data_IF_528057430314
#
_entry.id   IF_528057430314
#
_cell.length_a   1.000
_cell.length_b   1.000
_cell.length_c   1.000
_cell.angle_alpha   90.00
_cell.angle_beta   90.00
_cell.angle_gamma   90.00
#
_symmetry.space_group_name_H-M   'P 1'
#
loop_
_entity.id
_entity.type
_entity.pdbx_description
1 polymer ?
#
# COMPACT_ATOMS: atom_id res chain seq x y z
N UNK A 1 -0.85 7.56 15.63
CA UNK A 1 -1.87 7.93 14.26
C UNK A 1 -0.39 8.04 13.29
N UNK A 2 -0.87 7.51 12.11
CA UNK A 2 -0.07 8.02 10.79
C UNK A 2 -0.64 9.17 10.14
N UNK A 3 0.22 10.52 9.76
CA UNK A 3 -0.23 11.01 8.86
C UNK A 3 -0.52 10.90 7.36
N UNK A 4 -0.96 11.30 6.20
CA UNK A 4 -1.44 10.72 5.16
C UNK A 4 0.04 10.48 4.13
N UNK A 5 1.19 11.21 4.51
CA UNK A 5 1.87 11.29 3.74
C UNK A 5 3.15 9.73 4.27
N UNK A 6 3.03 9.98 5.78
CA UNK A 6 3.31 8.64 5.99
C UNK A 6 2.93 7.62 6.17
N UNK A 7 1.26 7.43 5.82
CA UNK A 7 0.58 6.53 5.72
C UNK A 7 1.13 5.83 4.14
N UNK A 8 0.58 6.82 3.20
CA UNK A 8 1.53 6.49 1.44
C UNK A 8 2.42 6.23 1.71
N UNK A 9 3.45 6.20 2.06
CA UNK A 9 4.83 5.58 2.15
C UNK A 9 4.80 4.11 2.55
N UNK A 10 4.07 3.22 3.71
CA UNK A 10 3.54 2.36 4.40
C UNK A 10 2.67 1.96 3.51
N UNK A 11 1.93 1.99 2.21
CA UNK A 11 0.83 1.62 1.56
C UNK A 11 1.36 1.29 0.28
N UNK A 12 2.56 1.81 -0.36
CA UNK A 12 3.70 2.10 -1.23
C UNK A 12 4.23 0.40 -0.94
N UNK A 13 5.27 0.44 0.37
CA UNK A 13 5.67 -0.95 0.50
C UNK A 13 4.83 -2.32 0.64
N UNK A 14 3.34 -1.92 1.25
CA UNK A 14 2.40 -2.67 1.11
C UNK A 14 1.92 -3.43 0.07
N UNK A 15 1.78 -2.41 -0.72
CA UNK A 15 1.12 -3.01 -2.21
C UNK A 15 2.58 -3.52 -3.51
N UNK A 16 3.91 -3.23 -2.80
CA UNK A 16 4.75 -4.16 -3.35
C UNK A 16 4.22 -6.00 -3.11
N UNK A 17 3.84 -6.23 -1.67
CA UNK A 17 3.26 -7.40 -1.89
C UNK A 17 2.49 -8.55 -2.75
N UNK A 18 1.54 -7.37 -3.14
CA UNK A 18 0.50 -7.74 -3.83
C UNK A 18 0.95 -7.67 -5.41
N UNK A 19 2.03 -7.45 -5.63
CA UNK A 19 2.36 -7.88 -7.28
C UNK A 19 2.72 -9.02 -7.21
N UNK A 20 2.00 -9.71 -8.46
CA UNK A 20 2.07 -11.35 -8.95
C UNK A 20 3.64 -11.44 -8.91
N UNK A 21 4.40 -11.00 -9.68
CA UNK A 21 6.01 -11.00 -9.45
C UNK A 21 6.84 -11.12 -8.34
N UNK A 22 6.45 -10.83 -7.08
CA UNK A 22 6.34 -11.19 -5.66
C UNK A 22 5.79 -12.18 -5.33
N UNK A 23 5.35 -12.33 -6.06
CA UNK A 23 4.04 -13.75 -5.13
C UNK A 23 4.80 -14.78 -5.93
N UNK A 24 4.96 -14.73 -7.34
CA UNK A 24 5.66 -15.85 -7.98
C UNK A 24 6.90 -16.17 -7.25
N UNK A 25 7.92 -15.30 -7.25
CA UNK A 25 9.23 -15.34 -6.72
C UNK A 25 9.54 -16.14 -5.24
N UNK A 26 8.10 -16.18 -4.76
CA UNK A 26 7.95 -16.39 -3.00
C UNK A 26 8.55 -14.87 -2.28
N UNK A 27 8.36 -14.06 -2.95
CA UNK A 27 8.97 -12.34 -2.14
C UNK A 27 7.47 -11.45 -1.43
N UNK A 28 6.89 -12.51 -1.41
CA UNK A 28 5.37 -11.95 -0.81
C UNK A 28 5.32 -13.05 0.12
N UNK A 29 4.88 -12.54 1.63
CA UNK A 29 4.01 -12.95 2.61
C UNK A 29 2.21 -13.49 2.04
N UNK A 30 1.99 -12.79 0.87
CA UNK A 30 0.46 -13.12 0.85
C UNK A 30 0.59 -14.35 -0.21
N UNK A 31 2.22 -15.12 -0.92
CA UNK A 31 1.67 -16.54 -1.17
C UNK A 31 0.61 -17.26 -0.85
N UNK A 32 -0.63 -18.46 -1.26
CA UNK A 32 -1.43 -18.91 -1.15
C UNK A 32 -2.21 -18.33 0.12
N UNK A 33 -2.55 -16.76 0.32
CA UNK A 33 -3.34 -16.21 1.14
C UNK A 33 -4.57 -15.41 0.79
N UNK A 34 -5.03 -15.61 -0.47
CA UNK A 34 -5.72 -15.42 -1.31
C UNK A 34 -7.00 -16.03 -1.32
N UNK A 35 -8.09 -14.70 -0.49
CA UNK A 35 -9.13 -15.32 0.27
C UNK A 35 -9.17 -15.08 2.08
N UNK A 36 -7.75 -15.06 2.58
CA UNK A 36 -7.59 -14.80 3.89
C UNK A 36 -7.64 -13.55 4.34
N UNK A 37 -8.35 -12.98 5.56
CA UNK A 37 -8.57 -12.06 5.85
C UNK A 37 -6.98 -11.71 6.74
N UNK A 38 -6.26 -10.87 6.48
CA UNK A 38 -4.85 -10.39 7.04
C UNK A 38 -4.95 -9.24 7.86
N UNK A 39 -5.94 -8.21 7.90
CA UNK A 39 -6.20 -6.70 8.36
C UNK A 39 -7.20 -6.63 8.35
N UNK A 40 -7.44 -5.42 8.93
CA UNK A 40 -8.95 -4.47 9.66
C UNK A 40 -9.74 -4.73 8.46
N UNK A 41 -10.88 -4.71 9.13
CA UNK A 41 -12.60 -4.72 8.19
C UNK A 41 -12.41 -3.41 7.78
N UNK A 42 -11.58 -2.38 8.45
CA UNK A 42 -11.27 -0.47 8.04
C UNK A 42 -10.54 -0.90 7.01
N UNK A 43 -9.75 -1.95 6.24
CA UNK A 43 -8.84 -1.49 5.08
C UNK A 43 -9.18 -1.60 3.99
N UNK A 44 -9.20 -1.38 3.11
CA UNK A 44 -9.54 -1.67 1.79
C UNK A 44 -8.63 -0.89 0.91
N UNK A 45 -7.78 -1.74 0.32
CA UNK A 45 -6.44 -1.58 -0.77
C UNK A 45 -6.75 -1.68 -2.00
N UNK A 46 -6.76 -0.71 -2.77
CA UNK A 46 -7.23 -0.69 -4.32
C UNK A 46 -6.28 0.34 -4.93
N UNK A 47 -5.69 -0.40 -6.06
CA UNK A 47 -4.87 0.20 -7.05
C UNK A 47 -6.29 0.48 -8.54
N UNK A 48 -5.88 1.81 -9.24
CA UNK A 48 -6.90 2.28 -10.26
C UNK A 48 -5.91 2.94 -11.36
N UNK A 49 -6.08 2.50 -11.86
CA UNK A 49 -5.73 3.20 -13.53
C UNK A 49 -5.71 4.30 -14.23
N UNK A 50 -7.75 4.42 -13.63
CA UNK A 50 -8.43 5.33 -14.45
C UNK A 50 -8.90 6.61 -13.66
N UNK A 51 -8.49 6.93 -12.27
CA UNK A 51 -8.52 8.11 -11.54
C UNK A 51 -7.95 9.15 -12.42
N UNK A 52 -9.40 10.19 -12.94
CA UNK A 52 -9.32 11.59 -13.64
C UNK A 52 -8.02 12.36 -13.37
N UNK A 53 -7.22 12.52 -13.71
CA UNK A 53 -6.01 13.43 -13.53
C UNK A 53 -5.02 13.02 -12.74
N UNK A 54 -4.72 11.47 -11.90
CA UNK A 54 -4.05 10.53 -11.30
C UNK A 54 -2.95 10.47 -12.19
N UNK A 55 -1.62 10.55 -11.12
CA UNK A 55 -0.15 10.38 -11.52
C UNK A 55 -0.18 9.41 -12.17
N UNK A 56 -0.75 8.16 -12.09
CA UNK A 56 -0.23 6.95 -12.72
C UNK A 56 -1.21 6.59 -13.43
N UNK A 57 -2.49 7.39 -13.91
CA UNK A 57 -3.30 7.24 -14.68
C UNK A 57 -3.07 7.13 -15.91
N UNK A 58 -3.45 6.19 -16.66
CA UNK A 58 -2.82 5.79 -18.34
C UNK A 58 -4.48 5.02 -18.61
N UNK A 59 -4.93 5.55 -20.31
CA UNK A 59 -5.86 4.57 -20.58
C UNK A 59 -5.34 3.18 -21.36
N UNK A 60 -4.40 2.47 -21.08
CA UNK A 60 -3.48 1.60 -21.23
C UNK A 60 -2.09 1.21 -20.64
N UNK A 61 -1.64 0.09 -19.95
CA UNK A 61 -0.45 -0.19 -19.44
C UNK A 61 0.94 -0.12 -20.49
N UNK A 62 1.75 -0.74 -19.82
CA UNK A 62 3.53 -0.55 -20.34
C UNK A 62 3.40 -1.55 -21.33
N UNK A 63 2.32 -3.28 -21.69
CA UNK A 63 1.75 -3.94 -22.73
C UNK A 63 0.58 -3.25 -23.57
N UNK A 64 -0.05 -2.83 -23.50
CA UNK A 64 -1.29 -2.02 -24.49
C UNK A 64 -2.78 -3.09 -23.64
N UNK A 65 -2.95 -3.26 -22.64
CA UNK A 65 -3.90 -3.87 -21.48
C UNK A 65 -4.56 -1.90 -21.55
N UNK A 66 -5.67 -2.11 -21.50
CA UNK A 66 -6.60 -0.72 -21.21
C UNK A 66 -6.44 -1.33 -19.72
N UNK A 67 -6.01 0.15 -19.17
CA UNK A 67 -6.27 0.09 -17.12
C UNK A 67 -7.01 0.06 -16.79
N UNK A 68 -7.63 -0.33 -15.38
CA UNK A 68 -8.39 -0.47 -14.56
C UNK A 68 -8.56 -0.36 -13.19
N UNK A 69 -9.78 -0.94 -13.03
CA UNK A 69 -9.81 -0.67 -11.16
C UNK A 69 -9.60 -2.19 -10.73
N UNK A 70 -8.65 -2.03 -9.32
CA UNK A 70 -8.19 -3.88 -8.89
C UNK A 70 -8.72 -3.66 -7.61
N UNK A 71 -9.35 -4.14 -6.79
CA UNK A 71 -9.44 -4.20 -5.37
C UNK A 71 -8.33 -5.40 -4.69
N UNK A 72 -7.13 -4.93 -4.24
CA UNK A 72 -5.84 -5.85 -3.71
C UNK A 72 -6.46 -6.14 -2.65
N UNK A 73 -7.48 -5.60 -1.45
CA UNK A 73 -7.76 -5.78 -0.10
C UNK A 73 -9.32 -5.34 -0.10
N UNK A 74 -10.02 -6.56 0.10
CA UNK A 74 -11.49 -5.73 0.53
C UNK A 74 -11.39 -5.62 2.00
N UNK A 75 -11.90 -4.78 2.74
CA UNK A 75 -12.01 -4.84 4.51
C UNK A 75 -11.19 -5.68 4.84
N UNK A 76 -9.44 -6.24 4.78
CA UNK A 76 -8.65 -6.66 5.62
C UNK A 76 -8.64 -8.18 4.86
N UNK A 77 -9.66 -8.35 3.56
CA UNK A 77 -9.83 -9.62 2.80
C UNK A 77 -8.83 -9.27 1.52
N UNK A 78 -7.54 -10.28 1.22
CA UNK A 78 -6.99 -10.30 0.37
C UNK A 78 -8.03 -11.07 -0.56
N UNK A 79 -8.16 -10.17 -1.55
CA UNK A 79 -9.05 -10.36 -2.84
C UNK A 79 -8.61 -10.49 -4.52
N UNK A 80 -7.27 -9.54 -4.58
CA UNK A 80 -6.40 -9.91 -5.81
C UNK A 80 -5.29 -9.65 -5.78
N UNK A 81 -4.29 -9.78 -6.64
CA UNK A 81 -2.93 -9.43 -7.21
C UNK A 81 -2.65 -8.60 -8.57
N UNK A 82 -1.63 -7.89 -8.46
CA UNK A 82 -1.37 -7.03 -10.27
C UNK A 82 -1.15 -7.80 -11.13
N UNK A 83 -1.19 -7.90 -12.27
CA UNK A 83 -1.43 -8.45 -12.93
C UNK A 83 -0.63 -8.02 -14.55
N UNK A 84 0.59 -8.05 -14.76
CA UNK A 84 1.15 -8.02 -16.32
C UNK A 84 0.14 -9.01 -17.44
N UNK A 85 0.85 -9.40 -18.56
CA UNK A 85 0.52 -10.52 -19.48
C UNK A 85 1.39 -11.61 -19.00
N UNK A 86 2.92 -11.73 -18.61
CA UNK A 86 3.31 -12.85 -18.45
C UNK A 86 2.94 -13.34 -17.13
N UNK A 87 3.08 -13.01 -16.04
CA UNK A 87 2.17 -13.64 -14.67
C UNK A 87 1.17 -13.75 -14.60
N UNK A 88 0.08 -12.97 -15.43
CA UNK A 88 -1.48 -13.27 -15.71
C UNK A 88 -1.47 -14.79 -16.32
N UNK A 89 -0.24 -15.03 -17.64
CA UNK A 89 -0.30 -16.39 -17.55
C UNK A 89 -0.10 -17.74 -17.14
N UNK A 90 1.13 -17.39 -16.25
CA UNK A 90 1.25 -17.96 -15.55
C UNK A 90 0.56 -18.47 -13.86
N UNK A 91 -0.38 -17.82 -14.17
CA UNK A 91 -1.30 -18.07 -12.26
C UNK A 91 -2.66 -18.24 -13.69
N UNK A 92 -2.51 -18.38 -14.69
CA UNK A 92 -4.04 -18.50 -15.17
C UNK A 92 -5.10 -17.96 -15.28
N UNK A 93 -5.08 -16.49 -14.81
CA UNK A 93 -5.72 -15.77 -15.09
C UNK A 93 -5.80 -13.94 -16.20
N UNK A 94 -6.87 -12.95 -16.43
CA UNK A 94 -6.36 -12.28 -16.77
C UNK A 94 -5.56 -11.18 -16.63
N UNK A 95 -4.83 -10.29 -17.52
CA UNK A 95 -4.48 -9.03 -17.00
C UNK A 95 -4.99 -7.94 -16.47
N UNK A 96 -4.60 -7.63 -15.22
CA UNK A 96 -5.18 -6.67 -14.77
C UNK A 96 -5.34 -5.07 -15.12
N UNK A 97 -4.53 -5.01 -16.32
CA UNK A 97 -3.41 -3.79 -16.77
C UNK A 97 -2.61 -3.21 -16.11
N UNK A 98 -1.55 -3.87 -15.54
CA UNK A 98 -0.39 -3.15 -14.02
C UNK A 98 1.41 -3.47 -15.25
N UNK A 99 1.39 -3.87 -16.29
CA UNK A 99 2.32 -3.65 -17.14
C UNK A 99 2.97 -2.18 -16.65
N UNK A 100 4.31 -1.98 -15.96
CA UNK A 100 4.83 -0.87 -15.79
C UNK A 100 5.83 -1.18 -16.45
N UNK A 101 6.51 0.13 -17.17
CA UNK A 101 8.32 0.34 -17.74
C UNK A 101 8.72 1.26 -18.45
N UNK A 102 9.96 1.97 -17.55
CA UNK A 102 10.75 2.73 -18.29
C UNK A 102 11.18 2.40 -20.18
N UNK A 103 11.43 3.68 -20.33
CA UNK A 103 12.01 3.66 -21.73
C UNK A 103 12.21 2.62 -22.08
N UNK A 104 13.54 2.24 -21.62
CA UNK A 104 14.80 0.77 -21.92
C UNK A 104 14.65 -0.32 -21.12
N UNK A 105 13.11 -0.49 -20.40
CA UNK A 105 12.92 -2.20 -19.52
C UNK A 105 11.91 -2.78 -20.34
N UNK A 106 12.17 -4.19 -19.64
CA UNK A 106 11.13 -4.76 -20.43
C UNK A 106 10.02 -4.77 -19.34
N UNK A 107 8.91 -5.06 -19.41
CA UNK A 107 7.81 -5.19 -18.45
C UNK A 107 7.61 -5.52 -17.12
N UNK A 108 7.54 -4.67 -16.32
CA UNK A 108 7.62 -5.11 -15.10
C UNK A 108 5.71 -5.50 -14.90
N UNK A 109 5.60 -5.95 -13.17
CA UNK A 109 4.13 -5.64 -12.69
C UNK A 109 4.75 -4.59 -12.06
N UNK A 110 3.40 -3.58 -11.96
CA UNK A 110 3.29 -2.59 -11.09
C UNK A 110 2.08 -1.59 -10.68
N UNK A 111 2.07 -0.91 -9.64
CA UNK A 111 0.70 0.04 -9.23
C UNK A 111 0.57 1.10 -10.38
N UNK A 112 -0.60 1.12 -10.48
CA UNK A 112 -0.84 2.67 -10.99
C UNK A 112 -1.30 3.93 -10.32
N UNK A 113 -2.42 3.98 -9.62
CA UNK A 113 -2.82 4.59 -8.43
C UNK A 113 -3.08 3.76 -7.32
N UNK A 114 -2.27 3.65 -6.11
CA UNK A 114 -2.54 3.10 -5.28
C UNK A 114 -2.95 3.65 -4.23
N UNK A 115 -4.22 3.13 -3.08
CA UNK A 115 -4.37 4.21 -2.39
C UNK A 115 -5.30 3.51 -1.35
N UNK A 116 -5.50 3.67 -0.06
CA UNK A 116 -6.66 3.04 0.87
C UNK A 116 -8.06 3.75 0.77
N UNK A 117 -9.23 3.45 0.62
CA UNK A 117 -10.31 4.00 0.36
C UNK A 117 -10.80 4.53 1.45
N UNK A 118 -11.10 5.98 1.42
CA UNK A 118 -11.31 6.97 2.59
C UNK A 118 -12.01 6.35 3.53
N UNK A 119 -12.29 5.90 4.81
CA UNK A 119 -13.27 5.88 6.11
C UNK A 119 -14.16 6.57 6.00
N UNK A 120 -15.26 6.67 7.01
CA UNK A 120 -16.23 7.90 7.43
C UNK A 120 -15.28 8.88 8.88
N UNK A 121 -14.28 8.70 9.06
CA UNK A 121 -14.05 9.50 10.59
C UNK A 121 -12.89 10.75 9.67
N UNK A 122 -12.90 11.94 10.03
CA UNK A 122 -12.18 12.53 9.87
C UNK A 122 -10.47 13.12 10.56
N UNK A 123 -9.44 13.27 10.19
CA UNK A 123 -7.84 12.82 10.92
C UNK A 123 -8.74 13.40 12.25
N UNK A 124 -9.27 14.74 12.68
CA UNK A 124 -9.03 15.30 14.11
C UNK A 124 -10.09 14.18 14.91
N UNK A 125 -10.88 13.94 14.31
CA UNK A 125 -12.03 12.63 14.81
C UNK A 125 -11.26 11.72 15.53
N UNK A 126 -10.01 10.84 14.97
CA UNK A 126 -8.95 10.03 14.86
C UNK A 126 -7.79 10.28 15.85
N UNK A 127 -7.33 11.59 15.85
CA UNK A 127 -6.77 12.72 17.06
C UNK A 127 -7.29 12.79 18.21
N UNK A 128 -8.21 12.75 18.52
CA UNK A 128 -9.32 12.72 19.60
C UNK A 128 -9.46 12.11 20.40
N UNK A 129 -9.34 10.81 19.88
CA UNK A 129 -9.38 9.09 20.44
C UNK A 129 -8.63 8.94 20.69
N UNK A 130 -7.05 9.46 19.91
CA UNK A 130 -5.96 8.11 20.13
C UNK A 130 -5.79 9.18 21.90
N UNK A 131 -6.48 9.58 23.16
CA UNK A 131 -6.05 10.05 24.21
C UNK A 131 -4.49 10.06 24.62
N UNK A 132 -3.50 10.55 23.28
CA UNK A 132 -1.81 10.14 23.52
C UNK A 132 -1.20 9.34 22.79
N UNK A 133 -0.24 9.04 22.74
CA UNK A 133 0.55 8.93 21.60
C UNK A 133 1.29 9.77 20.35
N UNK A 134 1.68 9.51 19.54
CA UNK A 134 2.59 9.94 18.85
C UNK A 134 1.98 10.06 17.25
N UNK A 135 1.78 10.99 16.82
CA UNK A 135 1.24 11.56 15.21
C UNK A 135 2.50 11.42 14.63
N UNK A 136 2.17 10.34 13.73
CA UNK A 136 3.99 10.09 13.07
C UNK A 136 3.65 10.66 11.71
N UNK A 137 4.87 11.95 11.56
CA UNK A 137 4.61 12.90 10.16
C UNK A 137 5.67 12.08 9.09
N UNK A 138 6.36 11.19 9.86
CA UNK A 138 7.99 10.45 8.46
C UNK A 138 8.42 9.69 9.22
N UNK A 139 8.27 8.16 8.21
CA UNK A 139 8.72 7.03 8.46
C UNK A 139 10.15 7.21 7.34
N UNK A 140 11.25 6.33 8.46
CA UNK A 140 12.34 6.54 7.75
C UNK A 140 12.74 4.84 7.63
N UNK A 141 13.32 4.36 6.57
CA UNK A 141 13.80 3.07 6.41
C UNK A 141 12.56 1.92 5.74
N UNK A 142 11.54 2.67 4.92
CA UNK A 142 10.35 1.71 4.68
C UNK A 142 10.66 0.61 3.66
N UNK A 143 11.96 1.15 3.20
CA UNK A 143 12.74 0.07 2.37
C UNK A 143 13.12 -0.97 2.76
N UNK A 144 13.18 -1.22 3.64
CA UNK A 144 13.70 -2.27 4.58
C UNK A 144 13.00 -3.45 5.14
N UNK A 145 11.81 -3.20 5.04
CA UNK A 145 10.79 -3.91 5.48
C UNK A 145 11.07 -5.32 5.20
N UNK A 146 11.05 -6.56 5.17
CA UNK A 146 10.99 -7.99 5.13
C UNK A 146 9.87 -7.93 4.15
N UNK A 147 9.53 -7.88 3.38
CA UNK A 147 8.42 -8.80 2.20
C UNK A 147 8.13 -10.62 2.15
N UNK A 148 8.99 -10.91 3.38
CA UNK A 148 8.36 -13.03 3.58
C UNK A 148 8.21 -12.53 4.73
N UNK A 149 8.81 -12.23 5.56
CA UNK A 149 8.51 -12.45 7.14
C UNK A 149 7.55 -11.58 7.65
N UNK A 150 7.23 -9.97 6.70
CA UNK A 150 6.51 -8.90 7.33
C UNK A 150 7.26 -8.27 8.63
N UNK A 151 8.57 -8.75 8.73
CA UNK A 151 8.88 -7.78 10.12
C UNK A 151 9.73 -6.37 9.34
N UNK A 152 9.26 -4.73 10.21
CA UNK A 152 9.67 -4.19 10.19
C UNK A 152 10.41 -3.27 11.23
N UNK A 153 11.86 -2.21 11.28
CA UNK A 153 11.87 -1.64 12.05
C UNK A 153 12.27 -0.11 11.49
N UNK A 154 11.45 0.64 11.72
CA UNK A 154 11.33 1.99 11.04
C UNK A 154 11.27 3.06 12.15
N UNK A 155 12.49 3.95 11.41
CA UNK A 155 12.59 5.21 12.45
C UNK A 155 11.54 6.20 12.05
N UNK A 156 10.91 6.46 13.21
CA UNK A 156 9.58 7.83 13.01
C UNK A 156 10.33 8.58 14.08
N UNK A 157 9.42 10.34 13.03
CA UNK A 157 9.61 11.64 13.51
C UNK A 157 8.19 11.88 13.55
N UNK A 158 7.59 12.85 14.63
CA UNK A 158 6.37 13.22 14.54
C UNK A 158 6.23 14.11 16.02
N UNK A 159 5.10 14.58 16.02
CA UNK A 159 4.77 14.73 17.65
C UNK A 159 4.11 14.42 18.49
N UNK A 160 3.77 14.47 19.59
CA UNK A 160 3.22 13.64 21.08
C UNK A 160 2.12 13.85 20.76
N UNK A 161 1.02 13.23 21.34
CA UNK A 161 -0.43 13.45 21.05
C UNK A 161 -0.86 13.75 22.17
N UNK A 162 -1.16 14.92 22.59
CA UNK A 162 -2.08 15.74 24.11
C UNK A 162 -3.34 15.06 24.58
N UNK A 163 -3.74 15.10 25.04
CA UNK A 163 -5.08 14.18 26.13
C UNK A 163 -6.39 14.47 25.39
N UNK A 164 -6.70 15.56 24.25
CA UNK A 164 -7.73 15.69 23.67
C UNK A 164 -7.20 15.91 22.60
N UNK A 165 -6.34 15.35 21.79
CA UNK A 165 -6.11 14.96 20.53
C UNK A 165 -5.22 16.55 19.72
N UNK A 166 -4.47 16.97 20.27
CA UNK A 166 -4.16 18.47 19.91
C UNK A 166 -2.77 17.85 19.28
N UNK A 167 -2.12 18.19 17.97
CA UNK A 167 -0.17 17.58 18.01
C UNK A 167 0.64 18.43 19.35
N UNK A 168 1.09 18.19 20.23
CA UNK A 168 1.45 18.59 20.66
C UNK A 168 3.44 18.79 20.36
N UNK A 169 4.57 18.21 21.52
CA UNK A 169 5.89 18.50 21.16
C UNK A 169 6.10 17.92 20.30
N UNK A 170 7.28 18.10 19.21
CA UNK A 170 7.61 17.22 18.12
C UNK A 170 8.82 16.67 18.90
N UNK A 171 8.81 15.42 18.12
CA UNK A 171 9.99 13.91 18.93
C UNK A 171 10.03 13.08 17.34
N UNK A 172 11.71 12.59 18.21
CA UNK A 172 12.70 12.16 17.04
C UNK A 172 13.09 11.42 17.55
N UNK A 173 13.55 10.37 16.70
CA UNK A 173 15.20 9.04 17.27
C UNK A 173 14.45 8.28 17.97
N UNK A 174 13.03 7.56 17.19
CA UNK A 174 12.12 6.36 18.03
C UNK A 174 12.04 5.60 16.36
N UNK A 175 11.82 4.43 17.11
CA UNK A 175 11.73 3.43 16.43
C UNK A 175 10.52 2.57 16.06
N UNK A 176 9.46 2.43 15.09
CA UNK A 176 8.54 1.30 15.22
C UNK A 176 9.01 0.39 14.60
N UNK A 177 8.84 -0.79 15.38
CA UNK A 177 8.87 -1.96 14.88
C UNK A 177 7.70 -3.40 15.37
N UNK A 178 7.50 -4.66 14.59
CA UNK A 178 6.63 -5.36 14.32
C UNK A 178 6.77 -6.31 13.45
#
# INVERSE_FOLDING_TARGET
MLDPEAAASLVESVGELFLASAVFKNRSMLKNRMGDKIGSDCLTLVDDGTIPWGVGTSPWDGEGVPSGRTVLMDRGVVSSFLFNLKYARKFEVASTGNASRSPGSIPGVGFSNLFIVPGERSPRQILEDCRGGILVTELMGVHTIDPVSGDLSLGVKGALIGPTGQPGKPVAGMTMAG
#
